data_IF_908681943860
#
_entry.id   IF_908681943860
#
_cell.length_a   1.000
_cell.length_b   1.000
_cell.length_c   1.000
_cell.angle_alpha   90.00
_cell.angle_beta   90.00
_cell.angle_gamma   90.00
#
_symmetry.space_group_name_H-M   'P 1'
#
loop_
_entity.id
_entity.type
_entity.pdbx_description
1 polymer ?
#
# COMPACT_ATOMS: atom_id res chain seq x y z
N UNK A 1 2.60 10.41 -14.55
CA UNK A 1 3.54 10.06 -13.13
C UNK A 1 2.70 10.79 -12.81
N UNK A 2 1.72 10.14 -11.82
CA UNK A 2 0.71 10.41 -10.63
C UNK A 2 1.64 10.21 -9.38
N UNK A 3 0.23 11.28 -8.41
CA UNK A 3 0.69 10.63 -7.29
C UNK A 3 -0.59 10.17 -6.10
N UNK A 4 -0.02 9.31 -5.31
CA UNK A 4 -1.30 8.98 -4.83
C UNK A 4 -0.86 8.60 -3.66
N UNK A 5 -1.96 8.80 -2.65
CA UNK A 5 -2.09 8.40 -1.17
C UNK A 5 -2.55 7.45 -0.94
N UNK A 6 -1.68 6.73 -0.01
CA UNK A 6 -2.07 5.44 0.45
C UNK A 6 -1.34 5.26 2.25
N UNK A 7 -2.72 5.05 2.74
CA UNK A 7 -2.14 4.22 3.99
C UNK A 7 -1.24 2.72 4.62
N UNK A 8 -0.49 3.19 5.07
CA UNK A 8 -0.16 1.69 5.54
C UNK A 8 -0.81 1.57 6.32
N UNK A 9 -0.59 -0.36 6.79
CA UNK A 9 -2.08 -1.21 7.04
C UNK A 9 -2.39 -0.65 8.59
N UNK A 10 -2.75 -0.20 9.06
CA UNK A 10 -3.00 0.46 10.45
C UNK A 10 -2.86 -0.78 11.44
N UNK A 11 -3.96 -2.00 10.62
CA UNK A 11 -4.39 -3.57 11.75
C UNK A 11 -2.82 -3.82 12.50
N UNK A 12 -1.55 -4.12 11.42
CA UNK A 12 -0.27 -4.62 11.88
C UNK A 12 0.60 -3.48 11.63
N UNK A 13 0.78 -2.76 12.18
CA UNK A 13 2.17 -1.52 11.70
C UNK A 13 2.98 -2.15 11.96
N UNK A 14 3.27 -2.83 12.85
CA UNK A 14 4.77 -3.46 13.38
C UNK A 14 5.37 -4.62 12.88
N UNK A 15 4.77 -5.01 11.62
CA UNK A 15 5.47 -5.28 10.45
C UNK A 15 5.42 -4.49 9.18
N UNK A 16 4.25 -3.92 8.48
CA UNK A 16 4.20 -3.38 7.52
C UNK A 16 4.76 -1.96 7.32
N UNK A 17 5.30 -1.59 8.69
CA UNK A 17 5.87 -0.69 8.09
C UNK A 17 7.50 -0.51 8.23
N UNK A 18 7.79 -1.53 9.03
CA UNK A 18 9.63 -1.96 8.91
C UNK A 18 9.46 -2.77 7.83
N UNK A 19 8.04 -3.06 6.30
CA UNK A 19 8.58 -3.14 5.20
C UNK A 19 8.61 -2.40 4.61
N UNK A 20 7.45 -1.35 4.94
CA UNK A 20 8.09 -0.17 3.66
C UNK A 20 9.45 0.81 4.09
N UNK A 21 9.97 0.51 4.89
CA UNK A 21 11.26 0.87 5.71
C UNK A 21 12.40 0.12 4.52
N UNK A 22 12.25 -0.76 4.39
CA UNK A 22 12.84 -2.16 3.42
C UNK A 22 12.44 -1.54 2.27
N UNK A 23 11.44 -0.90 1.69
CA UNK A 23 10.94 -0.31 0.41
C UNK A 23 10.03 -1.82 -0.24
N UNK A 24 8.93 -2.12 0.84
CA UNK A 24 7.77 -3.10 0.25
C UNK A 24 6.50 -2.50 0.96
N UNK A 25 5.84 -1.38 -0.42
CA UNK A 25 4.68 -0.96 0.21
C UNK A 25 3.44 -2.06 0.52
N UNK A 26 2.98 -2.69 1.17
CA UNK A 26 1.86 -3.48 1.66
C UNK A 26 0.45 -3.02 1.57
N UNK A 27 -0.84 -3.59 1.25
CA UNK A 27 -1.60 -3.59 1.30
C UNK A 27 -2.76 -5.19 2.34
N UNK A 28 -4.00 -4.74 2.46
CA UNK A 28 -4.27 -5.75 3.22
C UNK A 28 -5.30 -6.88 2.32
N UNK A 29 -6.02 -7.55 3.12
CA UNK A 29 -6.87 -8.19 1.61
C UNK A 29 -6.47 -9.32 1.59
N UNK A 30 -5.89 -9.91 2.53
CA UNK A 30 -5.03 -11.70 2.34
C UNK A 30 -5.94 -12.78 2.09
N UNK A 31 -7.34 -12.49 2.66
CA UNK A 31 -8.65 -13.85 2.07
C UNK A 31 -9.37 -13.47 0.91
N UNK A 32 -8.62 -12.86 0.09
CA UNK A 32 -8.40 -12.77 -1.25
C UNK A 32 -7.50 -12.61 -2.17
N UNK A 33 -5.86 -13.32 -1.24
CA UNK A 33 -4.24 -12.82 -1.69
C UNK A 33 -4.38 -13.82 -2.93
N UNK A 34 -4.84 -14.01 -4.07
CA UNK A 34 -4.82 -15.07 -5.04
C UNK A 34 -4.69 -14.14 -6.46
N UNK A 35 -3.84 -15.39 -7.49
CA UNK A 35 -3.86 -14.49 -9.07
C UNK A 35 -5.24 -14.05 -9.49
N UNK A 36 -6.05 -14.91 -8.78
CA UNK A 36 -7.25 -14.35 -9.96
C UNK A 36 -7.88 -12.86 -9.36
N UNK A 37 -7.80 -12.25 -8.30
CA UNK A 37 -7.64 -11.09 -7.23
C UNK A 37 -6.52 -9.99 -8.28
N UNK A 38 -5.50 -10.63 -8.12
CA UNK A 38 -4.57 -9.73 -8.81
C UNK A 38 -4.99 -9.67 -10.84
N UNK A 39 -5.47 -10.32 -11.16
CA UNK A 39 -5.45 -10.78 -12.63
C UNK A 39 -7.47 -10.40 -12.80
N UNK A 40 -7.87 -9.87 -11.86
CA UNK A 40 -8.74 -9.04 -12.37
C UNK A 40 -9.21 -8.30 -13.42
N UNK A 41 -10.34 -8.72 -14.36
CA UNK A 41 -10.14 -7.63 -15.43
C UNK A 41 -10.68 -6.22 -15.85
N UNK A 42 -11.73 -6.31 -14.71
CA UNK A 42 -12.48 -4.94 -14.28
C UNK A 42 -12.70 -4.46 -12.46
N UNK A 43 -13.00 -3.21 -12.33
CA UNK A 43 -13.56 -2.96 -10.97
C UNK A 43 -14.82 -3.54 -10.71
N UNK A 44 -15.84 -4.57 -11.69
CA UNK A 44 -16.54 -5.03 -11.40
C UNK A 44 -16.44 -6.27 -10.46
N UNK A 45 -15.59 -7.58 -12.01
CA UNK A 45 -14.90 -8.68 -11.00
C UNK A 45 -14.10 -8.68 -10.09
N UNK A 46 -13.27 -7.61 -9.57
CA UNK A 46 -12.89 -7.32 -8.26
C UNK A 46 -13.93 -6.86 -6.92
N UNK A 47 -15.11 -6.40 -7.55
CA UNK A 47 -16.17 -6.10 -6.05
C UNK A 47 -17.08 -7.07 -6.28
N UNK A 48 -17.25 -8.42 -7.20
CA UNK A 48 -17.45 -9.89 -7.19
C UNK A 48 -16.91 -10.53 -6.24
N UNK A 49 -15.53 -10.23 -6.48
CA UNK A 49 -14.50 -11.58 -5.43
C UNK A 49 -14.53 -10.79 -3.75
N UNK A 50 -14.58 -9.42 -3.68
CA UNK A 50 -15.05 -8.94 -2.62
C UNK A 50 -16.36 -8.90 -1.83
N UNK A 51 -17.14 -9.22 -2.67
CA UNK A 51 -18.79 -9.43 -2.18
C UNK A 51 -18.90 -10.95 -1.78
N UNK A 52 -18.10 -11.83 -2.81
CA UNK A 52 -18.25 -13.05 -2.32
C UNK A 52 -17.74 -13.77 -0.90
N UNK A 53 -16.12 -12.56 -0.77
CA UNK A 53 -15.24 -13.05 0.58
C UNK A 53 -15.47 -12.84 1.35
N UNK A 54 -16.41 -11.82 1.32
CA UNK A 54 -16.48 -11.11 2.93
C UNK A 54 -18.13 -10.32 3.05
N UNK A 55 -19.01 -10.65 2.11
CA UNK A 55 -20.59 -10.38 2.12
C UNK A 55 -20.99 -8.58 1.70
N UNK A 56 -19.74 -8.16 1.47
CA UNK A 56 -19.74 -6.67 1.96
C UNK A 56 -21.02 -6.51 0.41
N UNK A 57 -21.38 -5.10 0.65
CA UNK A 57 -22.34 -4.35 -0.18
C UNK A 57 -22.24 -3.12 -0.35
N UNK A 58 -23.29 -2.00 -1.16
CA UNK A 58 -23.37 -0.89 -0.96
C UNK A 58 -21.82 -0.31 -0.74
N UNK A 59 -21.86 0.98 -0.34
CA UNK A 59 -20.71 1.78 -0.14
C UNK A 59 -19.43 1.17 0.76
N UNK A 60 -19.70 0.24 1.47
CA UNK A 60 -18.65 -0.54 2.10
C UNK A 60 -17.79 -1.20 0.81
N UNK A 61 -18.42 -1.87 -0.54
CA UNK A 61 -18.24 -2.54 -1.14
C UNK A 61 -17.14 -1.83 -2.03
N UNK A 62 -17.78 -0.53 -2.02
CA UNK A 62 -16.79 -0.03 -3.15
C UNK A 62 -15.98 0.84 -3.08
N UNK A 63 -16.02 1.35 -1.71
CA UNK A 63 -14.63 2.11 -0.97
C UNK A 63 -13.77 1.11 -0.89
N UNK A 64 -13.92 -0.30 -0.38
CA UNK A 64 -12.63 -1.50 -0.54
C UNK A 64 -12.19 -1.94 -2.08
N UNK A 65 -13.22 -2.16 -2.86
CA UNK A 65 -13.33 -2.29 -4.13
C UNK A 65 -12.25 -0.92 -4.84
N UNK A 66 -12.46 0.18 -4.96
CA UNK A 66 -11.37 1.06 -5.21
C UNK A 66 -10.35 1.21 -4.86
N UNK A 67 -10.13 1.24 -3.61
CA UNK A 67 -8.55 0.95 -2.84
C UNK A 67 -7.80 -0.14 -3.35
N UNK A 68 -8.43 -1.23 -3.64
CA UNK A 68 -7.40 -2.10 -4.00
C UNK A 68 -7.56 -2.01 -5.54
N UNK A 69 -8.36 -2.01 -6.17
CA UNK A 69 -8.36 -1.91 -7.66
C UNK A 69 -7.19 -1.08 -7.76
N UNK A 70 -7.28 0.52 -7.23
CA UNK A 70 -5.67 1.49 -7.51
C UNK A 70 -4.49 0.89 -7.21
N UNK A 71 -4.60 0.10 -5.85
CA UNK A 71 -3.40 -0.08 -5.42
C UNK A 71 -2.43 -1.69 -6.40
N UNK A 72 -3.53 -2.54 -7.24
CA UNK A 72 -3.67 -3.45 -7.96
C UNK A 72 -3.34 -2.91 -9.55
N UNK A 73 -4.03 -2.07 -10.09
CA UNK A 73 -4.40 -1.67 -11.36
C UNK A 73 -3.82 -0.57 -11.78
N UNK A 74 -3.73 0.78 -11.28
CA UNK A 74 -3.84 2.21 -11.38
C UNK A 74 -2.21 2.18 -10.94
N UNK A 75 -1.74 1.92 -9.67
CA UNK A 75 -0.33 2.48 -9.38
C UNK A 75 0.09 1.96 -10.41
N UNK A 76 1.38 2.93 -11.33
CA UNK A 76 2.01 2.42 -11.90
C UNK A 76 3.80 2.70 -11.75
N UNK A 77 4.75 1.77 -12.64
CA UNK A 77 5.93 2.59 -12.28
C UNK A 77 6.35 3.86 -12.67
N UNK A 78 7.33 4.56 -11.70
CA UNK A 78 7.94 5.87 -12.04
C UNK A 78 6.65 6.81 -11.59
N UNK A 79 5.26 6.34 -10.81
CA UNK A 79 4.50 7.38 -10.11
C UNK A 79 4.82 6.97 -8.74
N UNK A 80 4.58 8.25 -7.92
CA UNK A 80 5.21 8.34 -6.42
C UNK A 80 3.61 8.44 -5.08
N UNK A 81 3.88 7.43 -4.24
CA UNK A 81 2.78 7.19 -3.35
C UNK A 81 3.32 8.37 -1.93
N UNK A 82 2.78 9.09 -1.39
CA UNK A 82 2.65 9.44 -0.13
C UNK A 82 1.85 8.54 0.79
N UNK A 83 2.99 8.42 1.71
CA UNK A 83 2.38 7.60 2.28
C UNK A 83 2.41 8.33 4.15
N UNK A 84 1.15 9.02 4.85
CA UNK A 84 1.30 9.39 6.10
C UNK A 84 2.07 8.35 7.06
N UNK A 85 2.53 9.14 8.03
CA UNK A 85 3.09 8.45 9.24
C UNK A 85 2.04 8.24 10.49
N UNK A 86 1.85 7.46 11.08
CA UNK A 86 1.04 7.05 12.45
C UNK A 86 0.98 7.49 13.25
N UNK A 87 2.35 8.15 13.56
CA UNK A 87 2.81 8.91 14.98
C UNK A 87 3.50 10.49 14.47
N UNK A 88 3.64 10.80 13.28
CA UNK A 88 3.80 12.27 13.16
C UNK A 88 3.36 12.66 12.29
N UNK A 89 3.10 14.31 12.04
CA UNK A 89 2.55 15.24 11.07
C UNK A 89 3.62 15.26 9.81
N UNK A 90 3.92 13.77 9.15
CA UNK A 90 4.90 13.99 8.59
C UNK A 90 4.50 12.59 7.37
N UNK A 91 4.84 13.13 6.45
CA UNK A 91 4.80 11.90 5.38
C UNK A 91 5.94 11.60 4.54
N UNK A 92 5.98 9.96 4.51
CA UNK A 92 7.12 9.49 3.04
C UNK A 92 6.80 9.80 1.76
N UNK A 93 7.17 10.06 1.11
CA UNK A 93 7.51 9.89 -0.38
C UNK A 93 7.94 8.94 -1.37
N UNK A 94 7.68 8.00 -1.81
CA UNK A 94 8.09 7.07 -2.56
C UNK A 94 7.74 6.68 -3.95
N UNK A 95 8.68 5.99 -4.61
CA UNK A 95 8.69 5.87 -6.26
C UNK A 95 8.21 4.25 -6.05
N UNK A 96 7.61 4.25 -7.08
CA UNK A 96 7.27 2.93 -7.31
C UNK A 96 8.05 2.18 -8.50
N UNK A 97 8.51 1.39 -8.12
CA UNK A 97 9.48 0.21 -8.72
C UNK A 97 9.04 -0.61 -9.58
N UNK A 98 7.96 -1.36 -8.76
CA UNK A 98 7.42 -2.41 -9.46
C UNK A 98 5.52 -2.66 -8.86
N UNK A 99 5.16 -3.26 -9.70
CA UNK A 99 3.55 -3.11 -10.47
C UNK A 99 3.25 -4.24 -8.63
N UNK A 100 2.04 -4.53 -8.20
CA UNK A 100 1.21 -5.17 -7.41
C UNK A 100 1.71 -6.75 -7.82
N UNK A 101 2.09 -7.24 -6.61
CA UNK A 101 2.41 -8.64 -6.34
C UNK A 101 1.54 -9.24 -5.46
N UNK A 102 1.36 -10.65 -5.24
CA UNK A 102 1.17 -11.62 -3.75
C UNK A 102 1.70 -11.33 -3.22
N UNK A 103 1.34 -10.71 -1.78
CA UNK A 103 2.72 -11.94 -0.65
C UNK A 103 3.68 -12.52 -0.48
N UNK A 104 3.24 -13.60 -0.57
CA UNK A 104 4.05 -14.59 -0.86
C UNK A 104 5.04 -14.70 -2.04
N UNK A 105 5.05 -13.69 -3.11
CA UNK A 105 5.85 -13.89 -3.92
C UNK A 105 7.08 -12.57 -2.94
N UNK A 106 7.03 -12.33 -1.86
CA UNK A 106 8.27 -11.65 -1.22
C UNK A 106 9.55 -12.78 -1.05
N UNK A 107 10.38 -12.41 -1.14
CA UNK A 107 11.37 -12.55 -0.58
C UNK A 107 11.68 -12.98 1.03
N UNK A 108 12.27 -14.37 1.23
CA UNK A 108 12.40 -14.72 2.77
C UNK A 108 13.23 -13.67 3.36
N UNK A 109 14.55 -13.10 2.63
CA UNK A 109 15.07 -11.95 3.36
C UNK A 109 14.42 -10.84 3.93
N UNK A 110 13.65 -10.35 3.02
CA UNK A 110 12.40 -9.30 3.52
C UNK A 110 12.02 -9.25 4.30
N UNK A 111 11.63 -10.78 5.01
CA UNK A 111 11.07 -10.95 6.14
C UNK A 111 11.80 -11.37 7.57
N UNK A 112 12.97 -11.44 7.43
CA UNK A 112 13.80 -11.59 8.40
C UNK A 112 13.85 -10.64 9.46
N UNK A 113 14.40 -10.88 10.84
CA UNK A 113 13.49 -10.64 12.10
C UNK A 113 12.72 -9.59 12.32
N UNK A 114 11.59 -9.91 11.52
CA UNK A 114 10.33 -9.05 11.92
C UNK A 114 9.90 -10.43 12.60
N UNK A 115 9.97 -11.36 12.68
CA UNK A 115 9.51 -12.79 13.46
C UNK A 115 8.30 -12.78 12.66
N UNK A 116 8.01 -13.08 11.06
CA UNK A 116 7.14 -13.54 10.40
C UNK A 116 7.66 -14.66 9.30
N UNK A 117 7.39 -15.49 9.21
CA UNK A 117 7.18 -16.32 7.67
C UNK A 117 6.05 -16.48 7.08
N UNK A 118 6.88 -16.94 6.07
CA UNK A 118 5.61 -17.56 4.41
C UNK A 118 5.05 -18.38 4.82
N UNK A 119 3.57 -18.50 4.66
CA UNK A 119 2.74 -19.51 4.98
C UNK A 119 2.60 -19.76 3.18
N UNK A 120 3.01 -21.25 2.34
CA UNK A 120 3.48 -21.25 0.87
C UNK A 120 2.07 -21.34 0.06
N UNK A 121 1.99 -20.38 -0.89
CA UNK A 121 1.12 -19.80 -1.32
C UNK A 121 -0.36 -19.60 -0.18
N UNK A 122 -0.42 -18.67 0.83
CA UNK A 122 -1.60 -18.90 1.98
C UNK A 122 -0.86 -17.01 2.61
N UNK A 123 -0.23 -16.93 2.50
CA UNK A 123 0.26 -15.45 3.20
C UNK A 123 0.96 -15.15 3.78
N UNK A 124 1.40 -14.37 5.20
CA UNK A 124 2.45 -14.00 6.23
C UNK A 124 1.89 -14.22 7.11
N UNK A 125 2.46 -15.24 8.43
CA UNK A 125 2.36 -15.51 10.06
C UNK A 125 2.93 -15.05 10.76
N UNK A 126 2.95 -14.80 12.17
CA UNK A 126 3.44 -14.10 13.28
C UNK A 126 3.09 -15.05 14.22
N UNK A 127 3.44 -15.16 14.94
CA UNK A 127 3.28 -16.11 16.15
C UNK A 127 2.31 -17.23 16.44
N UNK A 128 1.98 -17.93 15.30
CA UNK A 128 1.01 -18.37 14.55
C UNK A 128 -0.31 -18.07 14.26
N UNK A 129 -0.25 -16.67 14.13
CA UNK A 129 -1.61 -15.96 13.93
C UNK A 129 -1.52 -15.22 12.70
N UNK A 130 -2.63 -15.39 11.43
CA UNK A 130 -1.80 -14.70 10.05
C UNK A 130 -2.12 -13.47 9.72
N UNK A 131 -1.30 -12.35 9.44
CA UNK A 131 -1.21 -10.84 9.39
C UNK A 131 -1.94 -10.74 8.19
N UNK A 132 -2.56 -9.71 7.73
CA UNK A 132 -3.63 -9.41 7.26
C UNK A 132 -3.32 -8.16 6.11
N UNK A 133 -2.22 -9.20 5.32
CA UNK A 133 -1.44 -8.45 4.02
C UNK A 133 -1.64 -9.40 2.81
N UNK A 134 -1.98 -9.15 2.08
CA UNK A 134 -2.39 -9.68 1.10
C UNK A 134 -1.46 -9.45 -0.67
N UNK A 135 -0.61 -8.13 -0.59
CA UNK A 135 -0.42 -7.85 -1.75
C UNK A 135 0.68 -6.57 -1.22
N UNK A 136 1.71 -6.49 -2.21
CA UNK A 136 2.70 -5.63 -1.94
C UNK A 136 3.33 -5.31 -3.89
N UNK A 137 3.49 -3.97 -3.17
CA UNK A 137 4.65 -3.28 -4.55
C UNK A 137 5.88 -2.57 -3.92
N UNK A 138 6.98 -2.72 -4.91
CA UNK A 138 8.41 -2.34 -4.12
C UNK A 138 8.51 -0.66 -4.76
N UNK A 139 8.71 -0.01 -3.67
CA UNK A 139 9.10 1.12 -3.75
C UNK A 139 10.32 1.92 -3.01
N UNK A 140 11.02 2.74 -3.88
CA UNK A 140 11.92 3.44 -2.55
C UNK A 140 12.05 4.97 -2.37
N UNK A 141 12.38 5.09 -1.30
CA UNK A 141 12.27 6.56 -0.86
C UNK A 141 13.12 7.46 -1.56
N UNK A 142 12.30 8.68 -1.98
CA UNK A 142 12.44 9.92 -2.13
C UNK A 142 13.18 11.38 -0.96
N UNK A 143 12.51 10.83 -0.30
CA UNK A 143 12.41 11.58 0.98
C UNK A 143 12.83 10.54 1.62
N UNK A 144 13.79 11.27 3.02
CA UNK A 144 14.35 10.13 4.37
C UNK A 144 12.76 9.78 5.05
N UNK A 145 12.39 8.79 4.71
CA UNK A 145 11.44 8.24 5.49
C UNK A 145 12.11 7.89 6.72
N UNK A 146 12.33 9.59 8.10
CA UNK A 146 12.33 9.40 9.17
C UNK A 146 11.25 8.83 10.00
N UNK A 147 11.19 7.79 10.46
CA UNK A 147 10.37 7.00 11.63
C UNK A 147 10.87 7.60 12.53
N UNK A 148 11.54 8.54 13.60
CA UNK A 148 11.59 9.45 14.25
C UNK A 148 11.30 10.33 14.38
N UNK A 149 10.67 10.96 15.67
CA UNK A 149 9.57 11.79 15.91
C UNK A 149 10.73 13.37 15.31
N UNK A 150 9.86 13.88 14.38
CA UNK A 150 10.30 15.22 13.72
C UNK A 150 11.56 15.81 12.97
N UNK A 151 11.73 15.97 11.47
CA UNK A 151 12.03 17.14 10.86
C UNK A 151 11.37 17.55 10.31
N UNK A 152 10.87 19.12 10.45
CA UNK A 152 10.11 19.81 9.72
C UNK A 152 10.75 19.70 7.71
N UNK A 153 9.65 19.70 7.38
CA UNK A 153 9.46 19.37 5.86
C UNK A 153 10.40 20.58 5.24
N UNK A 154 11.15 21.38 4.92
CA UNK A 154 12.00 22.01 4.52
C UNK A 154 11.08 22.84 3.49
N UNK A 155 10.69 24.31 3.43
CA UNK A 155 9.69 24.99 2.22
C UNK A 155 10.06 24.53 0.79
N UNK A 156 11.39 24.88 0.35
CA UNK A 156 12.32 24.87 -0.38
C UNK A 156 11.84 23.53 -1.39
N UNK A 157 11.48 22.21 -0.56
CA UNK A 157 10.92 21.12 -1.31
C UNK A 157 9.50 21.04 -1.78
N UNK A 158 8.63 21.40 -1.42
CA UNK A 158 7.17 21.74 -1.44
C UNK A 158 6.77 22.60 -2.74
N UNK A 159 7.83 23.65 -2.73
CA UNK A 159 7.97 25.07 -3.75
C UNK A 159 7.56 23.94 -5.25
N UNK A 160 8.13 22.76 -5.94
CA UNK A 160 7.55 22.77 -7.17
C UNK A 160 6.32 21.47 -7.19
N UNK A 161 5.40 21.01 -6.14
CA UNK A 161 4.51 20.60 -6.11
C UNK A 161 3.58 21.68 -6.10
N UNK A 162 3.80 22.47 -5.43
CA UNK A 162 2.79 23.82 -5.23
C UNK A 162 2.81 24.99 -6.33
N UNK A 163 4.07 24.36 -7.43
CA UNK A 163 3.70 25.53 -8.23
C UNK A 163 3.43 25.16 -9.62
N UNK A 164 2.63 24.17 -9.45
CA UNK A 164 1.88 23.61 -10.27
C UNK A 164 1.93 23.66 -11.70
N UNK A 165 3.32 23.26 -11.95
CA UNK A 165 3.81 22.50 -12.92
C UNK A 165 3.42 21.07 -13.13
N UNK A 166 2.59 20.22 -12.82
CA UNK A 166 1.62 18.89 -12.84
C UNK A 166 0.06 18.98 -12.61
N UNK A 167 -0.22 19.08 -13.26
CA UNK A 167 -2.04 19.12 -13.11
C UNK A 167 -2.19 18.06 -12.08
N UNK A 168 -2.88 18.84 -11.25
CA UNK A 168 -2.97 18.32 -9.64
C UNK A 168 -5.03 17.98 -9.85
N UNK A 169 -4.97 16.96 -10.87
CA UNK A 169 -6.38 16.86 -11.51
C UNK A 169 -6.35 15.58 -11.20
N UNK A 170 -7.15 15.47 -9.31
CA UNK A 170 -7.19 13.85 -8.57
C UNK A 170 -6.36 13.77 -7.43
N UNK A 171 -6.72 14.63 -6.51
CA UNK A 171 -6.32 14.42 -4.86
C UNK A 171 -7.62 14.07 -4.50
N UNK A 172 -8.36 12.96 -4.48
CA UNK A 172 -9.60 12.80 -4.11
C UNK A 172 -9.42 12.89 -2.65
N UNK A 173 -9.43 13.69 -1.90
CA UNK A 173 -9.49 13.41 -0.33
C UNK A 173 -11.02 13.15 -0.06
N UNK A 174 -11.42 11.96 0.22
CA UNK A 174 -12.10 11.19 0.05
C UNK A 174 -12.07 10.10 1.12
N UNK A 175 -12.73 10.44 2.55
CA UNK A 175 -13.13 9.92 3.52
C UNK A 175 -11.75 9.35 4.75
N UNK A 176 -11.51 9.98 5.71
CA UNK A 176 -11.35 9.81 7.05
C UNK A 176 -12.58 8.86 7.42
#
# INVERSE_FOLDING_TARGET
MDYWLHRVFSQEPEISVPLLERGILTIGFNDVSEPKTLAAPDIDALKNILANCYGWTGKKLEQHAGVLWRFLHEFKVGDFVVVPTPRAVAFGIFEILETAKLIDALLPDKLKNLGVSLINGQGIVRNGKEINLGFFIKVRAVTNYDSSPFVPCDDKFLSPILSGKGSLTNISLNAL
#
